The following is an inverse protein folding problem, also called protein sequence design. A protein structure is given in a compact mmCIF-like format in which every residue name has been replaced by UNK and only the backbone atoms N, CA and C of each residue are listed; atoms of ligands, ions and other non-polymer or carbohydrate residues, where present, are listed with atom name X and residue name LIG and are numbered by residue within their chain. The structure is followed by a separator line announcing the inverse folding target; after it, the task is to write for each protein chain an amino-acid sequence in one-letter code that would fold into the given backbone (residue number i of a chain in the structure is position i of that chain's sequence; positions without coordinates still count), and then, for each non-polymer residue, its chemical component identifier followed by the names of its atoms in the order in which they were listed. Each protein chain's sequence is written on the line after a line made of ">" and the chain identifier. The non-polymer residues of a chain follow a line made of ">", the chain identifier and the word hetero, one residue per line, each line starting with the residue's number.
data_IF_695944470606
#
_entry.id   IF_695944470606
#
_cell.length_a   1.000
_cell.length_b   1.000
_cell.length_c   1.000
_cell.angle_alpha   90.00
_cell.angle_beta   90.00
_cell.angle_gamma   90.00
#
_symmetry.space_group_name_H-M   'P 1'
#
loop_
_entity.id
_entity.type
_entity.pdbx_description
1 polymer ?
#
# COMPACT_ATOMS: atom_id res chain seq x y z
N UNK A 1 -26.07 4.50 -8.86
CA UNK A 1 -25.91 4.73 -7.73
C UNK A 1 -26.02 3.33 -6.88
N UNK A 2 -25.05 3.65 -6.44
CA UNK A 2 -25.43 2.02 -5.79
C UNK A 2 -24.80 2.11 -4.33
N UNK A 3 -25.18 1.55 -3.00
CA UNK A 3 -24.95 1.51 -1.34
C UNK A 3 -24.56 -0.06 -1.26
N UNK A 4 -23.26 -0.50 -0.30
CA UNK A 4 -22.80 -2.09 -0.15
C UNK A 4 -22.61 -1.48 1.26
N UNK A 5 -22.90 -2.36 1.89
CA UNK A 5 -22.73 -2.71 3.59
C UNK A 5 -22.14 -4.24 3.51
N UNK A 6 -20.88 -4.04 4.23
CA UNK A 6 -20.55 -5.77 4.29
C UNK A 6 -20.08 -5.89 5.88
N UNK A 7 -20.06 -7.46 6.41
CA UNK A 7 -19.29 -7.13 7.73
C UNK A 7 -18.31 -8.56 7.50
N UNK A 8 -17.21 -8.59 8.18
CA UNK A 8 -16.47 -9.41 7.90
C UNK A 8 -15.46 -9.60 9.34
N UNK A 9 -14.84 -10.89 9.06
CA UNK A 9 -13.63 -10.81 10.70
C UNK A 9 -12.51 -12.04 10.07
N UNK A 10 -11.50 -11.39 10.86
CA UNK A 10 -10.47 -12.49 10.90
C UNK A 10 -10.14 -12.69 12.31
N UNK A 11 -9.81 -14.65 12.11
CA UNK A 11 -9.32 -14.91 12.70
C UNK A 11 -8.00 -14.49 13.33
N UNK A 12 -7.55 -14.84 14.30
CA UNK A 12 -5.74 -14.71 14.90
C UNK A 12 -5.47 -15.97 14.01
N UNK A 13 -4.02 -15.81 13.74
CA UNK A 13 -3.46 -16.60 13.34
C UNK A 13 -2.96 -17.75 14.08
N UNK A 14 -2.35 -18.98 13.96
CA UNK A 14 -1.28 -19.83 14.81
C UNK A 14 -0.25 -19.10 15.46
N UNK A 15 0.49 -18.23 15.05
CA UNK A 15 1.36 -17.59 15.86
C UNK A 15 0.91 -16.79 16.86
N UNK A 16 -0.10 -15.98 16.60
CA UNK A 16 -0.90 -14.87 17.58
C UNK A 16 -1.83 -15.80 18.39
N UNK A 17 -2.43 -17.12 18.14
CA UNK A 17 -2.91 -17.53 19.18
C UNK A 17 -2.34 -19.16 19.45
N UNK A 18 -1.90 -19.31 19.53
CA UNK A 18 -0.73 -20.69 20.07
C UNK A 18 0.18 -19.99 21.54
N UNK A 19 0.76 -21.36 21.75
CA UNK A 19 1.83 -20.92 22.64
C UNK A 19 3.41 -20.46 21.78
N UNK A 20 3.38 -20.27 20.46
CA UNK A 20 4.28 -20.14 19.75
C UNK A 20 4.94 -18.97 20.49
N UNK A 21 6.14 -19.30 20.25
CA UNK A 21 7.33 -17.66 20.84
C UNK A 21 8.44 -17.95 19.24
N UNK A 22 8.09 -16.15 19.12
CA UNK A 22 9.66 -15.72 18.25
C UNK A 22 10.43 -14.58 18.68
N UNK A 23 11.90 -14.86 17.74
CA UNK A 23 12.66 -14.02 18.34
C UNK A 23 13.15 -13.52 17.47
N UNK A 24 13.35 -12.04 17.54
CA UNK A 24 13.67 -10.88 16.49
C UNK A 24 14.15 -9.58 17.44
N UNK A 25 15.05 -8.52 16.39
CA UNK A 25 15.40 -7.53 16.85
C UNK A 25 14.63 -6.28 16.66
N UNK A 26 14.11 -5.20 17.68
CA UNK A 26 13.77 -4.01 17.82
C UNK A 26 14.45 -2.60 18.30
N UNK A 27 14.15 -2.04 17.64
CA UNK A 27 14.00 -0.68 18.77
C UNK A 27 13.50 -0.23 19.49
N UNK A 28 14.13 -0.08 20.84
CA UNK A 28 13.17 0.44 21.69
C UNK A 28 12.58 2.44 21.03
N UNK A 29 11.85 2.74 21.29
CA UNK A 29 11.40 4.11 20.75
C UNK A 29 11.67 4.71 21.91
N UNK A 30 11.63 4.48 23.18
CA UNK A 30 11.86 5.55 23.66
C UNK A 30 13.45 5.87 24.11
N UNK A 31 14.53 4.67 23.90
CA UNK A 31 15.89 4.76 24.33
C UNK A 31 16.84 4.91 22.91
N UNK A 32 16.12 4.64 21.47
CA UNK A 32 16.88 4.16 20.22
C UNK A 32 17.63 3.22 20.37
N UNK A 33 17.47 1.86 21.32
CA UNK A 33 18.41 0.64 21.96
C UNK A 33 17.65 0.08 20.90
N UNK A 34 18.53 -1.31 20.36
CA UNK A 34 18.18 -2.27 19.54
C UNK A 34 18.20 -3.30 20.80
N UNK A 35 17.09 -4.27 21.18
CA UNK A 35 16.84 -5.20 22.05
C UNK A 35 16.43 -6.71 21.22
N UNK A 36 16.72 -7.69 22.19
CA UNK A 36 16.40 -8.65 21.60
C UNK A 36 15.00 -9.01 21.85
N UNK A 37 13.51 -8.61 20.75
CA UNK A 37 12.30 -8.78 21.32
C UNK A 37 11.87 -10.72 21.26
N UNK A 38 10.85 -11.18 22.21
CA UNK A 38 10.64 -12.33 22.25
C UNK A 38 8.92 -11.76 22.01
N UNK A 39 8.51 -12.13 20.90
CA UNK A 39 6.78 -12.22 20.69
C UNK A 39 6.23 -13.26 21.10
N UNK A 40 5.22 -13.43 21.95
CA UNK A 40 4.48 -14.41 22.59
C UNK A 40 2.70 -14.75 22.06
N UNK A 41 3.04 -16.04 21.09
CA UNK A 41 1.42 -16.35 20.92
C UNK A 41 0.37 -15.88 22.42
N UNK A 42 -1.27 -15.39 21.96
CA UNK A 42 -1.96 -15.85 23.47
C UNK A 42 -3.52 -16.18 22.78
N UNK A 43 -3.40 -17.21 23.63
CA UNK A 43 -4.90 -18.17 23.17
C UNK A 43 -5.79 -16.89 23.79
N UNK A 44 -6.06 -16.16 24.32
CA UNK A 44 -7.46 -15.16 24.84
C UNK A 44 -7.94 -14.96 23.85
N UNK A 45 -6.87 -14.28 22.41
CA UNK A 45 -7.30 -13.10 21.11
C UNK A 45 -8.53 -13.20 20.87
N UNK A 46 -9.56 -12.11 21.10
CA UNK A 46 -10.31 -11.81 20.07
C UNK A 46 -10.50 -11.71 18.34
N UNK A 47 -11.26 -12.14 17.50
CA UNK A 47 -11.39 -12.29 16.16
C UNK A 47 -10.98 -10.60 16.01
N UNK A 48 -10.03 -10.28 15.01
CA UNK A 48 -10.50 -8.88 14.60
C UNK A 48 -12.17 -8.85 13.79
N UNK A 49 -12.85 -7.93 13.85
CA UNK A 49 -13.89 -7.60 13.08
C UNK A 49 -14.38 -6.59 12.04
N UNK A 50 -14.58 -6.65 10.59
CA UNK A 50 -14.36 -5.40 10.14
C UNK A 50 -16.10 -5.54 9.82
N UNK A 51 -16.11 -3.83 9.22
CA UNK A 51 -17.36 -2.88 8.84
C UNK A 51 -16.90 -2.20 7.55
N UNK A 52 -17.31 -2.72 6.28
CA UNK A 52 -17.55 -2.25 5.49
C UNK A 52 -18.60 -1.16 4.60
N UNK A 53 -18.55 0.08 4.39
CA UNK A 53 -19.20 0.86 3.28
C UNK A 53 -18.98 1.53 2.65
N UNK A 54 -19.55 1.21 1.35
CA UNK A 54 -19.32 1.88 -0.06
C UNK A 54 -20.48 2.53 -0.45
N UNK A 55 -20.36 3.66 -0.84
CA UNK A 55 -21.32 4.57 -1.58
C UNK A 55 -21.13 5.26 -2.82
N UNK A 56 -21.45 4.61 -4.17
CA UNK A 56 -20.69 5.46 -5.35
C UNK A 56 -21.66 5.14 -6.32
N UNK A 57 -20.77 5.94 -7.69
CA UNK A 57 -21.38 5.19 -8.48
C UNK A 57 -20.77 5.25 -9.65
N UNK A 58 -21.47 4.44 -11.47
CA UNK A 58 -20.68 3.98 -12.20
C UNK A 58 -22.07 4.82 -13.18
N UNK A 59 -21.32 5.25 -14.25
CA UNK A 59 -22.28 6.27 -15.39
C UNK A 59 -21.46 5.66 -16.40
N UNK A 60 -22.12 5.35 -17.36
CA UNK A 60 -21.54 5.05 -19.00
C UNK A 60 -22.44 6.13 -19.83
N UNK A 61 -22.34 7.68 -19.57
CA UNK A 61 -22.81 8.68 -20.82
C UNK A 61 -22.66 8.61 -22.05
N UNK A 62 -22.11 7.81 -22.66
CA UNK A 62 -21.50 7.47 -23.92
C UNK A 62 -21.28 5.90 -24.17
N UNK A 63 -21.12 4.96 -25.63
CA UNK A 63 -20.89 3.98 -25.56
C UNK A 63 -19.33 3.99 -25.29
N UNK A 64 -18.18 5.00 -25.32
CA UNK A 64 -17.05 5.03 -25.38
C UNK A 64 -16.47 5.82 -23.99
N UNK A 65 -17.45 6.16 -23.02
CA UNK A 65 -17.14 6.94 -21.94
C UNK A 65 -17.73 5.68 -20.70
N UNK A 66 -16.77 5.60 -19.45
CA UNK A 66 -17.15 4.84 -18.28
C UNK A 66 -16.55 5.92 -17.33
N UNK A 67 -17.28 6.20 -16.04
CA UNK A 67 -16.78 7.23 -14.78
C UNK A 67 -17.62 6.71 -13.47
N UNK A 68 -16.47 5.84 -12.95
CA UNK A 68 -17.36 5.89 -11.60
C UNK A 68 -16.45 6.56 -10.44
N UNK A 69 -17.17 6.31 -9.35
CA UNK A 69 -16.89 7.49 -8.02
C UNK A 69 -17.10 6.56 -7.13
N UNK A 70 -16.33 6.58 -6.06
CA UNK A 70 -16.80 5.81 -4.52
C UNK A 70 -16.43 6.55 -3.07
N UNK A 71 -16.90 6.59 -2.45
CA UNK A 71 -17.01 6.33 -0.89
C UNK A 71 -16.75 5.34 -0.18
N UNK A 72 -15.54 5.46 0.06
CA UNK A 72 -15.36 4.18 0.95
C UNK A 72 -15.27 4.21 2.86
N UNK A 73 -15.84 3.75 3.44
CA UNK A 73 -15.45 3.43 4.83
C UNK A 73 -15.18 2.25 5.18
N UNK A 74 -14.29 2.19 5.67
CA UNK A 74 -13.82 0.77 6.40
C UNK A 74 -13.17 0.39 7.81
N UNK A 75 -13.59 0.29 9.12
CA UNK A 75 -13.72 0.01 10.15
C UNK A 75 -13.27 -1.50 10.86
N UNK A 76 -12.37 -1.72 11.27
CA UNK A 76 -11.73 -3.04 11.57
C UNK A 76 -11.52 -2.67 13.54
N UNK A 77 -12.29 -3.66 14.26
CA UNK A 77 -12.29 -3.16 15.83
C UNK A 77 -11.16 -4.80 16.06
N UNK A 78 -11.17 -4.56 17.16
CA UNK A 78 -9.95 -5.81 18.01
C UNK A 78 -8.33 -6.00 17.06
N UNK A 79 -7.87 -4.97 16.69
CA UNK A 79 -6.55 -4.93 15.53
C UNK A 79 -5.71 -5.83 16.58
N UNK A 80 -5.19 -6.60 15.69
CA UNK A 80 -4.47 -7.66 16.26
C UNK A 80 -2.99 -6.99 16.42
N UNK A 81 -2.08 -7.07 17.23
CA UNK A 81 -0.52 -6.84 17.13
C UNK A 81 0.01 -6.97 18.30
N UNK A 82 1.39 -6.60 18.47
CA UNK A 82 2.36 -6.60 19.55
C UNK A 82 1.79 -5.20 20.73
N UNK A 83 1.49 -6.16 21.72
CA UNK A 83 0.89 -5.67 23.27
C UNK A 83 2.13 -4.66 23.86
N UNK A 84 1.80 -3.99 24.68
CA UNK A 84 2.65 -4.05 25.93
C UNK A 84 3.75 -4.81 26.04
N UNK A 85 4.63 -4.77 26.80
CA UNK A 85 6.09 -6.31 27.09
C UNK A 85 5.24 -6.43 28.39
N UNK A 86 4.75 -7.64 28.78
CA UNK A 86 4.67 -8.30 29.59
C UNK A 86 5.60 -9.04 30.69
N UNK A 87 7.24 -8.83 30.48
CA UNK A 87 8.50 -8.56 30.89
C UNK A 87 9.08 -7.78 30.00
N UNK A 88 10.50 -7.45 31.00
CA UNK A 88 11.22 -6.36 30.56
C UNK A 88 12.83 -6.64 31.32
N UNK A 89 14.08 -7.39 30.96
CA UNK A 89 14.66 -8.28 31.35
C UNK A 89 16.25 -7.25 31.15
N UNK A 90 16.59 -6.65 32.24
CA UNK A 90 18.04 -5.92 32.08
C UNK A 90 19.48 -6.59 32.61
N UNK A 91 20.59 -6.36 32.08
CA UNK A 91 21.33 -7.18 33.02
C UNK A 91 22.10 -6.12 34.36
N UNK A 92 22.81 -7.24 34.87
CA UNK A 92 23.38 -6.44 36.49
C UNK A 92 23.67 -4.76 36.04
N UNK A 93 24.09 -4.53 35.49
CA UNK A 93 24.70 -2.40 34.57
C UNK A 93 23.70 -1.92 34.14
N UNK A 94 22.29 -2.51 34.32
CA UNK A 94 20.41 -1.73 34.04
C UNK A 94 20.63 -1.48 32.47
N UNK A 95 21.68 -2.77 31.73
CA UNK A 95 21.21 -2.53 29.92
C UNK A 95 20.04 -3.49 29.85
N UNK A 96 19.20 -3.21 28.92
CA UNK A 96 18.15 -3.59 28.03
C UNK A 96 18.88 -5.06 27.47
N UNK A 97 18.63 -6.46 27.73
CA UNK A 97 18.42 -7.35 27.36
C UNK A 97 17.68 -7.89 26.51
N UNK A 98 16.06 -8.20 26.52
CA UNK A 98 15.08 -8.58 26.35
C UNK A 98 14.15 -8.17 26.88
N UNK A 99 12.67 -8.01 26.04
CA UNK A 99 11.55 -7.66 25.70
C UNK A 99 10.53 -8.72 25.61
N UNK A 100 9.79 -9.32 26.62
CA UNK A 100 8.76 -10.51 26.00
C UNK A 100 7.47 -9.65 26.12
N UNK A 101 6.59 -9.84 24.29
CA UNK A 101 6.01 -8.89 23.69
C UNK A 101 4.81 -10.09 23.39
N UNK A 102 3.70 -10.03 24.38
CA UNK A 102 2.61 -10.85 23.41
C UNK A 102 2.01 -10.47 22.88
N UNK A 103 0.95 -10.94 21.77
CA UNK A 103 0.33 -10.47 21.19
C UNK A 103 -1.33 -10.12 21.86
N UNK A 104 -1.56 -8.94 21.46
CA UNK A 104 -2.77 -8.10 22.00
C UNK A 104 -3.97 -7.25 21.34
N UNK A 105 -5.15 -7.67 21.36
CA UNK A 105 -6.17 -6.42 21.06
C UNK A 105 -5.75 -4.96 20.73
N UNK A 106 -5.63 -4.61 20.01
CA UNK A 106 -4.53 -3.11 20.31
C UNK A 106 -5.77 -1.75 20.22
N UNK A 107 -6.96 -2.05 19.81
CA UNK A 107 -7.92 -1.10 19.51
C UNK A 107 -8.81 -1.40 17.86
N UNK A 108 -8.58 -0.41 17.28
CA UNK A 108 -8.92 -0.27 16.02
C UNK A 108 -8.35 0.56 14.92
N UNK A 109 -8.79 0.31 13.59
CA UNK A 109 -8.31 0.81 12.76
C UNK A 109 -9.70 1.57 12.34
N UNK A 110 -10.12 2.73 11.83
CA UNK A 110 -10.68 3.34 11.09
C UNK A 110 -10.22 4.63 9.70
N UNK A 111 -10.73 3.88 8.34
CA UNK A 111 -10.25 4.92 7.40
C UNK A 111 -11.32 4.74 6.57
N UNK A 112 -11.37 5.99 5.99
CA UNK A 112 -12.28 6.26 4.45
C UNK A 112 -11.52 7.13 3.94
N UNK A 113 -11.85 7.29 2.50
CA UNK A 113 -11.09 7.79 1.53
C UNK A 113 -12.16 7.84 0.45
N UNK A 114 -11.68 8.47 -0.80
CA UNK A 114 -11.97 8.06 -2.37
C UNK A 114 -11.79 7.52 -3.16
N UNK A 115 -12.27 6.81 -3.94
CA UNK A 115 -11.86 5.87 -5.36
C UNK A 115 -12.83 6.70 -6.55
N UNK A 116 -11.92 6.95 -7.65
CA UNK A 116 -12.18 7.56 -8.59
C UNK A 116 -11.68 6.38 -9.77
N UNK A 117 -12.72 6.49 -10.79
CA UNK A 117 -12.27 5.44 -12.48
C UNK A 117 -12.85 6.16 -13.34
N UNK A 118 -12.16 6.23 -14.64
CA UNK A 118 -12.78 6.95 -15.48
C UNK A 118 -11.75 5.80 -16.79
N UNK A 119 -12.49 6.01 -18.12
CA UNK A 119 -12.40 5.85 -19.02
C UNK A 119 -13.08 6.22 -20.22
N UNK A 120 -12.29 6.65 -21.61
CA UNK A 120 -12.80 7.08 -22.27
C UNK A 120 -11.98 6.99 -23.56
N UNK A 121 -12.40 6.12 -24.43
CA UNK A 121 -12.05 5.76 -25.85
C UNK A 121 -12.43 7.16 -27.08
N UNK A 122 -11.46 7.36 -28.13
CA UNK A 122 -11.28 8.37 -28.95
C UNK A 122 -11.11 7.31 -30.37
N UNK A 123 -12.12 6.94 -30.67
CA UNK A 123 -11.99 6.33 -32.15
C UNK A 123 -11.51 7.49 -33.04
N UNK A 124 -10.29 7.62 -33.53
CA UNK A 124 -10.24 9.09 -34.67
C UNK A 124 -10.26 7.43 -36.04
N UNK A 125 -10.78 8.64 -37.05
CA UNK A 125 -10.86 8.19 -38.67
C UNK A 125 -9.54 7.82 -39.23
N UNK A 126 -8.27 7.93 -38.75
CA UNK A 126 -7.18 7.79 -39.59
C UNK A 126 -5.45 6.77 -39.02
N UNK A 127 -6.23 7.23 -37.36
CA UNK A 127 -4.98 6.60 -36.30
C UNK A 127 -4.86 5.79 -35.70
N UNK A 128 -6.31 5.08 -35.63
CA UNK A 128 -6.68 3.92 -34.76
C UNK A 128 -7.42 4.79 -33.71
N UNK A 129 -7.87 4.04 -32.21
CA UNK A 129 -8.64 4.25 -31.20
C UNK A 129 -7.41 4.41 -30.22
N UNK A 130 -7.56 5.76 -29.21
CA UNK A 130 -6.62 6.11 -28.39
C UNK A 130 -8.40 6.17 -27.43
N UNK A 131 -7.22 5.12 -25.80
CA UNK A 131 -8.23 5.13 -24.44
C UNK A 131 -7.47 5.16 -23.59
N UNK A 132 -8.02 6.87 -22.84
CA UNK A 132 -7.40 7.14 -21.58
C UNK A 132 -8.22 6.18 -20.75
N UNK A 133 -7.53 5.91 -19.58
CA UNK A 133 -8.15 5.09 -18.14
C UNK A 133 -7.51 5.83 -16.80
N UNK A 134 -7.74 5.48 -16.25
CA UNK A 134 -7.47 6.04 -15.17
C UNK A 134 -8.08 5.24 -13.50
N UNK A 135 -6.90 5.38 -12.63
CA UNK A 135 -7.88 4.65 -11.74
C UNK A 135 -6.91 4.92 -10.29
N UNK A 136 -7.71 6.44 -9.16
CA UNK A 136 -7.10 7.13 -8.39
C UNK A 136 -8.03 7.43 -7.33
N UNK A 137 -7.17 6.70 -6.07
CA UNK A 137 -7.39 6.82 -4.66
C UNK A 137 -6.75 8.19 -3.81
N UNK A 138 -7.81 8.83 -3.14
CA UNK A 138 -7.47 9.37 -2.52
C UNK A 138 -8.06 9.14 -0.74
N UNK A 139 -7.17 9.05 -0.03
CA UNK A 139 -7.29 8.86 1.36
C UNK A 139 -7.14 9.87 2.48
N UNK A 140 -8.73 10.04 3.05
CA UNK A 140 -9.28 11.17 3.54
C UNK A 140 -8.78 11.21 5.39
N UNK A 141 -8.63 10.10 5.69
CA UNK A 141 -8.22 9.47 7.36
C UNK A 141 -8.38 7.85 7.36
N UNK A 142 -7.06 7.74 8.11
CA UNK A 142 -6.74 6.66 8.25
C UNK A 142 -6.58 6.84 9.59
N UNK A 143 -6.87 6.27 10.68
CA UNK A 143 -7.22 6.77 12.03
C UNK A 143 -6.61 5.16 12.95
N UNK A 144 -5.75 5.26 13.72
CA UNK A 144 -5.37 4.19 14.39
C UNK A 144 -5.48 4.74 16.25
N UNK A 145 -6.49 3.72 16.73
CA UNK A 145 -7.00 4.05 18.02
C UNK A 145 -7.06 3.04 19.24
N UNK A 146 -6.03 3.52 20.19
CA UNK A 146 -6.12 2.49 21.54
C UNK A 146 -6.99 3.02 22.93
N UNK A 147 -7.01 1.99 23.26
CA UNK A 147 -8.19 2.31 24.38
C UNK A 147 -7.73 3.36 25.41
N UNK A 148 -8.21 4.52 25.93
CA UNK A 148 -8.14 5.53 26.91
C UNK A 148 -7.10 6.58 26.14
N UNK A 149 -6.62 6.47 24.56
CA UNK A 149 -5.92 7.76 23.68
C UNK A 149 -6.40 7.99 22.87
N UNK A 150 -6.29 9.18 22.15
CA UNK A 150 -6.61 10.10 21.15
C UNK A 150 -6.35 9.18 20.17
N UNK A 151 -7.21 9.03 18.97
CA UNK A 151 -6.64 8.81 17.62
C UNK A 151 -5.85 9.34 16.68
N UNK A 152 -4.53 8.77 16.01
CA UNK A 152 -3.96 9.20 15.29
C UNK A 152 -3.90 8.89 13.97
N UNK A 153 -4.05 10.10 13.38
CA UNK A 153 -4.52 10.00 11.68
C UNK A 153 -3.08 9.25 11.20
N UNK A 154 -3.17 8.43 10.10
CA UNK A 154 -1.82 8.41 9.22
C UNK A 154 -1.56 8.83 8.00
N UNK A 155 -2.88 9.25 7.69
CA UNK A 155 -3.24 9.55 6.21
C UNK A 155 -2.29 11.36 5.98
N UNK A 156 -1.58 10.81 4.89
CA UNK A 156 -0.88 11.39 4.54
C UNK A 156 0.46 12.04 4.80
N UNK A 157 0.84 10.20 5.64
CA UNK A 157 2.04 10.96 6.03
C UNK A 157 2.76 9.07 6.68
N UNK A 158 3.48 9.16 7.33
CA UNK A 158 4.36 7.58 7.62
C UNK A 158 4.03 7.26 9.43
N UNK A 159 3.14 7.30 9.84
CA UNK A 159 3.24 7.44 11.41
C UNK A 159 3.02 5.74 11.42
N UNK A 160 2.21 4.72 10.58
CA UNK A 160 2.00 3.50 10.40
C UNK A 160 2.43 2.84 10.17
N UNK A 161 3.61 3.27 9.79
CA UNK A 161 4.98 2.29 9.80
C UNK A 161 5.44 1.22 10.83
N UNK A 162 5.07 1.89 11.65
CA UNK A 162 5.51 0.95 13.30
C UNK A 162 4.37 1.01 14.29
N UNK A 163 3.40 1.01 13.40
CA UNK A 163 1.70 0.10 13.36
C UNK A 163 1.78 -0.99 12.99
N UNK A 164 0.16 -1.47 13.78
CA UNK A 164 -0.39 -2.81 12.87
C UNK A 164 -0.47 -2.02 11.69
N UNK A 165 -1.06 -3.30 10.58
CA UNK A 165 -1.09 -2.88 9.12
C UNK A 165 0.23 -2.61 8.69
N UNK A 166 1.03 -1.95 9.04
CA UNK A 166 2.15 -0.96 8.55
C UNK A 166 2.06 -0.27 7.19
N UNK A 167 3.21 0.24 6.97
CA UNK A 167 3.51 0.99 5.88
C UNK A 167 2.87 2.69 5.88
N UNK A 168 3.88 3.62 4.88
CA UNK A 168 3.32 4.87 4.63
C UNK A 168 1.91 5.36 3.74
N UNK A 169 0.94 6.02 4.23
CA UNK A 169 -0.11 6.27 3.57
C UNK A 169 -0.15 7.37 3.11
N UNK A 170 0.57 8.24 1.85
CA UNK A 170 0.54 9.04 0.88
C UNK A 170 -1.30 9.46 0.64
N UNK A 171 -1.83 10.45 0.41
CA UNK A 171 -3.13 10.83 0.10
C UNK A 171 -3.68 10.20 -1.01
N UNK A 172 -2.55 10.83 -1.72
CA UNK A 172 -2.72 10.06 -3.44
C UNK A 172 -2.37 9.10 -4.36
N UNK A 173 -3.01 8.33 -4.74
CA UNK A 173 -2.19 7.19 -5.35
C UNK A 173 -3.23 6.78 -6.51
N UNK A 174 -2.57 6.50 -7.78
CA UNK A 174 -3.70 6.25 -8.89
C UNK A 174 -2.39 6.14 -9.71
N UNK A 175 -3.28 4.77 -10.69
CA UNK A 175 -2.14 4.76 -12.04
C UNK A 175 -3.50 5.70 -13.67
N UNK A 176 -2.93 5.81 -14.76
CA UNK A 176 -3.65 6.47 -15.78
C UNK A 176 -2.64 5.66 -17.00
N UNK A 177 -3.86 5.16 -17.74
CA UNK A 177 -3.25 4.74 -19.22
C UNK A 177 -3.63 5.51 -20.01
N UNK A 178 -2.85 5.66 -21.26
CA UNK A 178 -3.17 5.80 -22.53
C UNK A 178 -2.83 4.42 -23.25
N UNK A 179 -4.12 4.20 -23.71
CA UNK A 179 -3.64 2.95 -24.57
C UNK A 179 -3.86 2.98 -26.18
N UNK A 180 -3.15 2.87 -27.20
CA UNK A 180 -3.50 2.64 -28.61
C UNK A 180 -3.26 1.57 -29.21
N UNK A 181 -4.80 1.69 -29.79
CA UNK A 181 -4.80 0.68 -30.92
C UNK A 181 -5.29 0.96 -32.05
N UNK A 182 -3.99 0.16 -32.98
CA UNK A 182 -4.27 0.89 -34.42
C UNK A 182 -4.02 -0.53 -35.17
N UNK A 183 -5.07 -0.91 -36.16
CA UNK A 183 -4.73 -2.35 -36.41
C UNK A 183 -4.13 -3.57 -36.17
N UNK A 184 -2.82 -3.74 -36.22
CA UNK A 184 -2.68 -5.24 -35.30
C UNK A 184 -1.12 -4.82 -34.18
N UNK A 185 -1.52 -3.48 -34.19
CA UNK A 185 -0.42 -2.86 -33.19
C UNK A 185 -1.22 -2.68 -31.84
N UNK A 186 -1.31 -2.52 -30.58
CA UNK A 186 -1.81 -2.33 -29.15
C UNK A 186 -0.47 -1.74 -28.36
N UNK A 187 -0.49 -0.31 -27.90
CA UNK A 187 0.30 0.42 -27.39
C UNK A 187 -0.20 0.93 -26.06
N UNK A 188 0.32 0.60 -25.01
CA UNK A 188 0.29 1.16 -23.59
C UNK A 188 0.77 1.74 -23.10
N UNK A 189 0.75 3.26 -22.36
CA UNK A 189 1.98 3.91 -21.56
C UNK A 189 1.42 4.46 -20.33
N UNK A 190 1.22 3.37 -19.03
CA UNK A 190 1.09 3.53 -18.19
C UNK A 190 2.15 4.61 -16.89
N UNK A 191 0.94 5.76 -16.66
CA UNK A 191 1.78 6.39 -15.58
C UNK A 191 1.01 6.08 -14.37
N UNK A 192 2.25 5.34 -13.36
CA UNK A 192 1.76 4.94 -12.10
C UNK A 192 2.61 6.54 -10.91
N UNK A 193 1.42 6.77 -10.34
CA UNK A 193 1.63 7.86 -9.76
C UNK A 193 1.40 7.67 -7.77
N UNK A 194 2.46 8.18 -7.18
CA UNK A 194 2.07 8.04 -5.70
C UNK A 194 2.12 9.52 -4.73
N UNK A 195 1.34 10.13 -4.04
CA UNK A 195 1.81 11.35 -3.81
C UNK A 195 2.68 11.47 -2.70
N UNK A 196 3.05 12.52 -2.51
CA UNK A 196 3.92 13.32 -1.19
C UNK A 196 3.53 12.55 0.17
N UNK A 197 4.06 13.08 1.09
CA UNK A 197 3.80 12.49 2.41
C UNK A 197 4.73 12.81 3.56
N UNK A 198 4.00 13.48 4.98
CA UNK A 198 4.65 13.81 5.89
C UNK A 198 5.63 12.97 6.45
N UNK A 199 6.61 13.27 7.41
CA UNK A 199 7.39 12.35 7.91
C UNK A 199 6.80 12.85 9.89
N UNK A 200 6.50 11.41 10.41
CA UNK A 200 5.72 11.74 11.43
C UNK A 200 7.02 10.81 12.63
N UNK A 201 7.73 9.90 12.07
CA UNK A 201 8.44 8.91 12.45
C UNK A 201 9.81 9.85 12.70
N UNK A 202 10.70 10.89 11.86
CA UNK A 202 11.72 11.39 11.84
C UNK A 202 11.58 13.15 11.74
N UNK A 203 12.10 13.65 12.80
CA UNK A 203 12.36 15.24 12.45
C UNK A 203 13.49 15.52 10.81
N UNK A 204 13.92 15.10 10.74
CA UNK A 204 15.20 15.13 9.32
C UNK A 204 14.95 15.61 8.15
N UNK A 205 13.92 15.27 7.82
CA UNK A 205 12.82 16.19 6.53
C UNK A 205 11.37 16.07 6.99
N UNK A 206 10.89 17.13 6.56
CA UNK A 206 9.40 17.27 7.21
C UNK A 206 8.31 16.31 5.57
N UNK A 207 9.05 16.35 4.67
CA UNK A 207 7.90 15.36 3.41
C UNK A 207 8.88 14.22 2.91
N UNK A 208 8.34 13.26 2.57
CA UNK A 208 9.16 12.70 1.22
C UNK A 208 8.60 13.10 -0.39
N UNK A 209 8.69 13.12 -0.89
CA UNK A 209 8.57 13.83 -2.40
C UNK A 209 7.80 13.08 -3.32
N UNK A 210 6.94 13.17 -4.34
CA UNK A 210 5.75 12.14 -4.80
C UNK A 210 7.12 11.77 -6.13
N UNK A 211 6.19 10.28 -6.51
CA UNK A 211 6.91 9.36 -7.34
C UNK A 211 5.84 9.24 -8.62
N UNK A 212 6.37 9.09 -10.00
CA UNK A 212 6.24 8.94 -11.06
C UNK A 212 6.91 8.10 -12.07
N UNK A 213 6.37 6.82 -11.65
CA UNK A 213 6.61 5.97 -13.28
C UNK A 213 6.47 5.59 -13.97
N UNK A 214 6.71 5.62 -15.36
CA UNK A 214 6.17 5.80 -16.86
C UNK A 214 6.38 3.83 -17.11
N UNK A 215 5.61 3.44 -17.76
CA UNK A 215 5.74 1.75 -18.55
C UNK A 215 4.83 1.74 -19.37
N UNK A 216 6.12 1.67 -20.70
CA UNK A 216 5.62 1.25 -22.05
C UNK A 216 5.29 -0.61 -22.21
N UNK A 217 4.17 -0.81 -22.78
CA UNK A 217 4.02 -2.18 -23.19
C UNK A 217 3.57 -1.88 -24.99
N UNK A 218 3.80 -2.51 -25.65
CA UNK A 218 3.47 -2.79 -27.23
C UNK A 218 3.19 -4.31 -26.97
N UNK A 219 2.13 -4.68 -28.25
CA UNK A 219 1.39 -6.05 -28.71
C UNK A 219 0.98 -5.86 -29.94
N UNK A 220 1.64 -7.02 -30.64
CA UNK A 220 1.80 -7.33 -32.33
C UNK A 220 1.09 -8.60 -32.36
N UNK A 221 0.14 -8.21 -33.03
CA UNK A 221 -0.89 -9.70 -33.61
C UNK A 221 -1.29 -9.80 -34.80
N UNK A 222 0.00 -9.17 -35.97
CA UNK A 222 -0.01 -9.40 -37.46
C UNK A 222 -0.03 -10.68 -37.81
N UNK A 223 0.77 -11.52 -37.10
CA UNK A 223 1.35 -12.87 -37.08
C UNK A 223 0.04 -13.89 -37.02
N UNK A 224 -0.31 -14.60 -38.07
CA UNK A 224 -1.34 -15.83 -37.40
C UNK A 224 -0.66 -16.44 -36.42
N UNK A 225 -1.82 -16.96 -36.01
CA UNK A 225 -1.65 -18.32 -34.28
C UNK A 225 -0.80 -17.56 -33.57
N UNK A 226 0.43 -15.86 -33.48
CA UNK A 226 1.50 -15.59 -32.48
C UNK A 226 0.56 -14.10 -32.68
N UNK A 227 0.81 -13.49 -30.98
CA UNK A 227 0.71 -12.53 -30.29
C UNK A 227 2.17 -12.68 -30.01
N UNK A 228 2.91 -11.41 -30.53
CA UNK A 228 3.76 -11.00 -30.17
C UNK A 228 4.20 -9.56 -29.03
N UNK A 229 4.73 -9.39 -27.68
CA UNK A 229 4.64 -8.44 -27.41
C UNK A 229 5.82 -8.33 -26.44
N UNK A 230 6.34 -6.96 -26.33
CA UNK A 230 7.21 -6.53 -25.29
C UNK A 230 6.80 -5.15 -24.40
N UNK A 231 7.51 -5.29 -22.97
CA UNK A 231 7.68 -3.73 -22.34
C UNK A 231 9.05 -3.26 -21.71
N UNK A 232 8.64 -2.41 -21.38
CA UNK A 232 9.84 -1.70 -20.33
C UNK A 232 8.63 -0.87 -19.36
N UNK A 233 9.41 -1.36 -18.41
CA UNK A 233 8.35 -1.11 -16.79
C UNK A 233 10.06 0.18 -16.74
N UNK A 234 9.65 1.56 -15.84
CA UNK A 234 9.93 2.50 -15.42
C UNK A 234 10.99 3.46 -16.48
N UNK A 235 10.48 3.33 -17.96
CA UNK A 235 11.16 3.92 -19.12
C UNK A 235 12.24 5.10 -18.34
N UNK A 236 12.03 5.90 -17.72
CA UNK A 236 13.08 6.82 -17.74
C UNK A 236 13.91 7.03 -16.31
N UNK A 237 14.24 5.41 -15.67
CA UNK A 237 14.94 4.79 -14.88
C UNK A 237 15.25 5.79 -13.59
N UNK A 238 13.81 6.13 -13.09
CA UNK A 238 13.65 7.30 -12.27
C UNK A 238 13.72 5.99 -10.36
N UNK A 239 14.66 6.86 -9.68
CA UNK A 239 14.70 5.96 -8.29
C UNK A 239 13.55 6.53 -7.51
N UNK A 240 13.34 5.49 -6.76
CA UNK A 240 12.47 6.11 -5.89
C UNK A 240 12.73 7.40 -4.77
N UNK A 241 11.63 8.06 -4.42
CA UNK A 241 12.56 8.83 -3.22
C UNK A 241 12.70 8.94 -2.05
N UNK A 242 14.16 9.38 -2.31
CA UNK A 242 14.48 9.43 -0.71
C UNK A 242 13.79 9.21 0.64
N UNK A 243 13.74 8.67 1.57
CA UNK A 243 13.30 8.25 2.93
C UNK A 243 14.30 8.49 4.26
N UNK A 244 14.40 9.23 4.95
CA UNK A 244 15.51 9.49 5.90
C UNK A 244 15.02 8.53 6.88
N UNK A 245 13.69 7.84 7.17
CA UNK A 245 13.71 6.73 8.37
C UNK A 245 14.13 5.65 7.75
N UNK A 246 13.99 5.16 6.71
CA UNK A 246 14.66 4.35 6.12
C UNK A 246 16.30 4.46 5.22
N UNK A 247 16.71 5.73 5.60
CA UNK A 247 17.95 5.83 4.93
C UNK A 247 18.99 5.73 6.44
N UNK A 248 18.44 5.88 7.37
CA UNK A 248 19.34 6.47 8.44
C UNK A 248 18.59 6.55 10.09
N UNK A 249 17.23 5.97 10.03
CA UNK A 249 16.60 5.52 11.21
C UNK A 249 16.63 4.43 11.16
N UNK A 250 15.53 3.66 12.15
CA UNK A 250 15.11 2.80 13.24
C UNK A 250 15.04 1.31 11.70
N UNK A 251 14.70 1.71 11.07
CA UNK A 251 13.78 0.96 9.50
C UNK A 251 15.10 0.44 8.58
N UNK A 252 14.79 -0.41 7.86
CA UNK A 252 15.69 -1.68 6.76
C UNK A 252 16.53 0.00 6.15
N UNK A 253 18.01 0.06 5.74
CA UNK A 253 18.80 1.55 5.80
C UNK A 253 19.18 1.27 4.08
N UNK A 254 18.01 0.69 3.64
CA UNK A 254 17.80 0.98 2.16
C UNK A 254 17.28 2.33 1.00
N UNK A 255 17.24 3.30 1.74
CA UNK A 255 17.18 5.17 1.75
C UNK A 255 16.16 5.05 1.21
N UNK A 256 14.82 4.34 0.86
CA UNK A 256 13.73 4.70 0.83
C UNK A 256 12.81 4.06 1.19
N UNK A 257 10.97 4.48 0.52
CA UNK A 257 9.99 3.72 1.65
C UNK A 257 9.70 2.40 1.10
N UNK A 258 10.09 1.13 1.19
CA UNK A 258 9.49 -0.26 0.89
C UNK A 258 8.11 -0.83 0.77
N UNK A 259 7.67 -0.14 1.95
CA UNK A 259 6.58 -0.14 1.97
C UNK A 259 5.10 -0.02 0.76
N UNK A 260 5.88 1.13 0.08
CA UNK A 260 5.28 1.69 -1.34
C UNK A 260 5.94 1.73 -2.55
N UNK A 261 7.00 1.38 -2.39
CA UNK A 261 8.23 1.72 -3.38
C UNK A 261 8.99 0.24 -3.96
N UNK A 262 9.35 0.06 -4.93
CA UNK A 262 9.96 -0.39 -5.21
C UNK A 262 11.43 0.20 -5.97
N UNK A 263 12.64 -0.67 -5.43
CA UNK A 263 13.83 0.02 -6.47
C UNK A 263 14.33 -0.17 -7.66
N UNK A 264 13.71 -1.35 -8.31
CA UNK A 264 13.94 -1.63 -9.48
C UNK A 264 13.88 -0.42 -10.62
N UNK A 265 14.79 -0.77 -11.23
CA UNK A 265 15.49 0.77 -12.32
C UNK A 265 14.48 0.19 -13.53
N UNK A 266 15.01 0.49 -14.86
CA UNK A 266 14.46 0.50 -15.90
C UNK A 266 14.47 -1.18 -16.15
N UNK A 267 13.33 -1.94 -16.61
CA UNK A 267 13.47 -3.41 -16.55
C UNK A 267 12.53 -3.56 -18.30
N UNK A 268 13.26 -4.11 -19.11
CA UNK A 268 12.65 -5.04 -20.07
C UNK A 268 12.30 -6.53 -20.22
N UNK A 269 11.53 -6.59 -20.89
CA UNK A 269 10.25 -7.93 -21.31
C UNK A 269 9.76 -7.92 -22.81
N UNK A 270 10.24 -9.28 -23.32
CA UNK A 270 10.05 -9.69 -24.74
C UNK A 270 9.35 -11.20 -24.54
N UNK A 271 7.91 -11.06 -25.05
CA UNK A 271 7.55 -12.50 -25.17
C UNK A 271 6.53 -12.73 -26.45
N UNK A 272 6.19 -14.07 -26.71
CA UNK A 272 5.15 -14.35 -27.25
C UNK A 272 4.04 -15.38 -27.32
N UNK A 273 3.06 -15.96 -27.48
CA UNK A 273 1.81 -16.73 -27.25
C UNK A 273 1.55 -17.30 -28.74
N UNK A 274 1.68 -18.50 -28.52
CA UNK A 274 0.79 -19.29 -29.93
C UNK A 274 -0.56 -19.59 -29.25
N UNK A 275 -1.35 -19.43 -30.30
CA UNK A 275 -2.38 -20.22 -30.18
C UNK A 275 -2.92 -21.23 -31.70
N UNK A 276 -3.49 -21.98 -31.40
CA UNK A 276 -4.06 -22.70 -32.16
C UNK A 276 -5.30 -23.18 -32.47
#
# INVERSE_FOLDING_TARGET
>A
MYTSYSRGFRAPTFVENSKSQTLGIQVDQASGQNYTSITEGNPNLAPERTRNLNIGFQLAPTRTTDIGFDWYKIRVDNVIGQGSPSQTVLDANGNLLYKVIPYANLGYLDTNGFEGTFRQALPTTTAGTFTLSGDWAYVNSFKIGSPGKAPVNGAGNNYTLTQPFGGSFPRWKGNTTVDWSYHKFDAALTWQFTGPYAQNLSPATSKVGSYSQFNLMVTYTGFKHWTIFGGIDNIFNRTPPYDPIFANGTLDQNGYDQSIYSYIGRFAQVGATYKF
#
